data_IF_406756250361
#
_entry.id   IF_406756250361
#
_cell.length_a   1.000
_cell.length_b   1.000
_cell.length_c   1.000
_cell.angle_alpha   90.00
_cell.angle_beta   90.00
_cell.angle_gamma   90.00
#
_symmetry.space_group_name_H-M   'P 1'
#
loop_
_entity.id
_entity.type
_entity.pdbx_description
1 polymer ?
#
# COMPACT_ATOMS: atom_id res chain seq x y z
N UNK A 1 -21.57 8.79 7.74
CA UNK A 1 -21.20 7.98 6.53
C UNK A 1 -19.72 7.47 6.81
N UNK A 2 -18.98 6.78 5.96
CA UNK A 2 -17.47 6.66 6.05
C UNK A 2 -17.00 8.17 5.91
N UNK A 3 -17.16 8.83 5.21
CA UNK A 3 -17.11 10.43 5.16
C UNK A 3 -17.38 10.95 6.37
N UNK A 4 -18.27 11.19 7.34
CA UNK A 4 -17.95 11.41 8.77
C UNK A 4 -16.72 10.84 9.67
N UNK A 5 -16.54 9.60 9.81
CA UNK A 5 -15.94 9.21 10.12
C UNK A 5 -14.21 9.30 9.90
N UNK A 6 -14.25 9.72 9.10
CA UNK A 6 -12.44 9.86 8.56
C UNK A 6 -11.83 8.65 8.67
N UNK A 7 -12.30 7.15 8.81
CA UNK A 7 -12.23 6.31 8.70
C UNK A 7 -11.46 5.31 7.23
N UNK A 8 -12.74 6.22 6.31
CA UNK A 8 -12.07 5.87 4.97
C UNK A 8 -10.98 5.76 4.74
N UNK A 9 -10.39 4.31 3.91
CA UNK A 9 -9.46 4.33 3.58
C UNK A 9 -8.68 5.25 2.24
N UNK A 10 -7.90 5.91 2.64
CA UNK A 10 -8.16 7.29 1.60
C UNK A 10 -7.80 6.95 0.23
N UNK A 11 -7.63 5.14 -0.65
CA UNK A 11 -7.64 5.27 -1.32
C UNK A 11 -9.00 4.81 -1.96
N UNK A 12 -10.02 4.69 -1.05
CA UNK A 12 -11.62 4.36 -1.20
C UNK A 12 -12.36 5.66 -1.48
N UNK A 13 -11.68 7.00 -0.61
CA UNK A 13 -12.42 7.93 -0.53
C UNK A 13 -11.73 9.06 -1.96
N UNK A 14 -10.69 8.25 -2.37
CA UNK A 14 -10.61 8.91 -3.82
C UNK A 14 -10.94 8.06 -4.88
N UNK A 15 -11.57 6.65 -4.68
CA UNK A 15 -12.23 6.38 -5.94
C UNK A 15 -13.47 6.88 -5.88
N UNK A 16 -14.14 7.16 -5.05
CA UNK A 16 -15.17 8.11 -4.64
C UNK A 16 -15.27 9.41 -5.71
N UNK A 17 -14.60 10.11 -5.10
CA UNK A 17 -14.25 11.56 -6.02
C UNK A 17 -13.81 11.40 -7.33
N UNK A 18 -12.82 10.55 -7.45
CA UNK A 18 -12.90 10.46 -9.22
C UNK A 18 -13.83 10.34 -9.98
N UNK A 19 -15.07 9.07 -9.07
CA UNK A 19 -16.14 8.91 -10.05
C UNK A 19 -17.41 10.23 -10.06
N UNK A 20 -17.14 10.59 -8.98
CA UNK A 20 -18.08 12.13 -8.94
C UNK A 20 -17.94 12.35 -10.12
N UNK A 21 -16.50 12.83 -9.78
CA UNK A 21 -15.65 14.11 -10.49
C UNK A 21 -15.74 13.71 -12.27
N UNK A 22 -16.14 12.55 -12.91
CA UNK A 22 -16.18 11.60 -14.00
C UNK A 22 -17.56 12.31 -14.12
N UNK A 23 -18.66 11.76 -13.01
CA UNK A 23 -20.15 12.14 -13.71
C UNK A 23 -20.11 13.23 -13.99
N UNK A 24 -19.31 14.26 -13.53
CA UNK A 24 -20.08 15.80 -13.47
C UNK A 24 -18.40 16.61 -14.43
N UNK A 25 -18.57 15.62 -15.52
CA UNK A 25 -17.51 15.90 -16.48
C UNK A 25 -15.93 16.64 -16.41
N UNK A 26 -15.46 16.29 -14.88
CA UNK A 26 -14.14 16.32 -14.85
C UNK A 26 -13.50 15.10 -14.33
N UNK A 27 -13.14 14.52 -15.53
CA UNK A 27 -12.33 12.84 -15.10
C UNK A 27 -10.89 13.10 -14.87
N UNK A 28 -10.73 12.81 -13.65
CA UNK A 28 -9.36 11.86 -12.63
C UNK A 28 -8.71 11.24 -12.61
N UNK A 29 -7.65 11.06 -12.67
CA UNK A 29 -6.54 9.91 -12.56
C UNK A 29 -6.12 10.10 -10.79
N UNK A 30 -5.59 8.68 -10.53
CA UNK A 30 -4.88 8.41 -9.51
C UNK A 30 -3.79 8.90 -9.79
N UNK A 31 -2.77 9.63 -8.68
CA UNK A 31 -1.54 9.81 -8.52
C UNK A 31 -0.60 8.84 -7.06
N UNK A 32 0.30 8.00 -7.24
CA UNK A 32 0.24 7.61 -6.21
C UNK A 32 1.95 8.03 -6.10
N UNK A 33 1.99 8.30 -4.74
CA UNK A 33 3.40 8.92 -4.36
C UNK A 33 3.62 7.86 -2.75
N UNK A 34 4.56 7.23 -2.72
CA UNK A 34 4.73 6.35 -1.29
C UNK A 34 4.39 7.01 -0.17
N UNK A 35 3.81 6.41 0.73
CA UNK A 35 2.97 7.16 1.31
C UNK A 35 1.95 7.93 1.71
N UNK A 36 1.28 8.15 0.30
CA UNK A 36 0.15 8.65 0.26
C UNK A 36 -0.73 8.75 -0.94
N UNK A 37 -1.58 9.23 -1.06
CA UNK A 37 -2.63 9.09 -2.46
C UNK A 37 -3.28 10.75 -3.24
N UNK A 38 -2.62 10.88 -3.98
CA UNK A 38 -3.79 12.25 -4.89
C UNK A 38 -4.71 11.69 -5.88
N UNK A 39 -5.27 12.51 -6.35
CA UNK A 39 -5.67 12.19 -7.75
C UNK A 39 -5.64 13.43 -8.26
N UNK A 40 -5.81 13.47 -9.37
CA UNK A 40 -5.68 14.81 -10.35
C UNK A 40 -6.42 14.77 -11.69
N UNK A 41 -6.32 15.77 -12.40
CA UNK A 41 -7.18 15.85 -13.72
C UNK A 41 -6.70 14.90 -14.25
N UNK A 42 -7.20 14.51 -15.13
CA UNK A 42 -6.26 14.02 -16.68
C UNK A 42 -6.36 14.45 -17.60
N UNK A 43 -6.92 16.09 -17.79
CA UNK A 43 -6.37 17.06 -18.11
C UNK A 43 -5.21 17.83 -18.11
N UNK A 44 -3.66 17.45 -19.15
CA UNK A 44 -2.36 17.81 -19.32
C UNK A 44 -2.59 19.55 -18.47
N UNK A 45 -3.20 20.43 -18.92
CA UNK A 45 -3.57 21.48 -18.96
C UNK A 45 -3.81 22.07 -17.47
N UNK A 46 -4.41 21.32 -17.03
CA UNK A 46 -5.05 21.37 -15.37
C UNK A 46 -3.54 20.61 -14.34
N UNK A 47 -3.64 21.53 -13.51
CA UNK A 47 -1.59 21.23 -12.84
C UNK A 47 -1.98 21.44 -11.22
N UNK A 48 -3.24 20.56 -10.87
CA UNK A 48 -2.86 20.66 -9.29
C UNK A 48 -3.95 18.99 -9.08
N UNK A 49 -2.94 18.72 -7.84
CA UNK A 49 -3.79 17.28 -6.99
C UNK A 49 -4.64 17.68 -5.97
N UNK A 50 -5.88 16.73 -6.02
CA UNK A 50 -6.91 17.17 -4.59
C UNK A 50 -6.40 15.51 -3.43
N UNK A 51 -6.12 16.18 -2.41
CA UNK A 51 -6.38 15.22 -1.22
C UNK A 51 -7.53 14.96 -0.85
N UNK A 52 -8.17 13.61 -1.49
CA UNK A 52 -9.37 13.18 -0.91
C UNK A 52 -9.71 12.73 0.52
N UNK A 53 -8.16 12.81 1.00
CA UNK A 53 -8.67 12.45 2.38
C UNK A 53 -8.51 13.47 3.40
N UNK A 54 -7.31 14.58 2.75
CA UNK A 54 -7.55 16.38 3.64
C UNK A 54 -8.41 16.63 2.84
N UNK A 55 -10.37 16.10 2.77
CA UNK A 55 -11.51 16.82 3.10
C UNK A 55 -11.74 17.28 1.21
N UNK A 56 -10.58 16.77 0.55
CA UNK A 56 -10.49 16.98 -0.76
C UNK A 56 -10.12 18.63 -1.13
N UNK A 57 -9.12 18.82 -0.37
CA UNK A 57 -7.94 20.07 -0.19
C UNK A 57 -7.09 20.09 -1.71
N UNK A 58 -7.23 21.18 -2.20
CA UNK A 58 -6.73 21.29 -4.02
C UNK A 58 -5.71 21.98 -3.40
N UNK A 59 -4.52 21.20 -3.90
CA UNK A 59 -3.07 21.17 -3.69
C UNK A 59 -2.09 21.42 -5.05
N UNK A 60 -1.10 22.42 -4.99
CA UNK A 60 -0.43 22.61 -6.30
C UNK A 60 1.19 21.64 -5.73
N UNK A 61 1.87 21.58 -6.86
CA UNK A 61 2.98 20.71 -6.72
C UNK A 61 3.82 21.24 -5.10
N UNK A 62 4.02 22.51 -4.98
CA UNK A 62 4.64 23.07 -3.64
C UNK A 62 3.81 22.57 -2.41
N UNK A 63 2.64 22.82 -2.44
CA UNK A 63 2.00 22.31 -1.12
C UNK A 63 2.37 20.87 -0.89
N UNK A 64 1.93 19.89 -2.34
CA UNK A 64 2.25 18.49 -2.54
C UNK A 64 3.67 18.29 -1.70
N UNK A 65 4.88 19.13 -2.11
CA UNK A 65 6.07 18.95 -1.57
C UNK A 65 6.50 18.91 0.10
N UNK A 66 5.81 19.84 -0.03
CA UNK A 66 5.88 20.90 1.76
C UNK A 66 5.07 19.09 2.64
N UNK A 67 3.64 18.87 2.33
CA UNK A 67 3.21 17.76 2.77
C UNK A 67 3.90 16.42 3.00
N UNK A 68 4.36 16.31 1.90
CA UNK A 68 5.03 15.24 2.02
C UNK A 68 7.00 14.89 2.37
N UNK A 69 7.23 16.45 2.62
CA UNK A 69 8.18 16.81 3.02
C UNK A 69 8.28 16.89 4.76
N UNK A 70 7.01 16.78 5.10
CA UNK A 70 6.47 16.83 6.54
C UNK A 70 6.05 15.68 7.11
N UNK A 71 5.52 14.52 6.31
CA UNK A 71 5.43 13.21 6.28
C UNK A 71 6.61 12.35 6.59
N UNK A 72 7.63 12.30 5.45
CA UNK A 72 8.88 12.12 5.25
C UNK A 72 10.11 12.46 6.32
N UNK A 73 9.68 13.64 6.86
CA UNK A 73 10.67 14.39 7.85
C UNK A 73 11.84 14.55 7.20
N UNK A 74 12.00 14.61 5.49
CA UNK A 74 13.02 15.48 4.68
C UNK A 74 12.31 16.37 3.67
N UNK A 75 13.29 17.07 3.02
CA UNK A 75 12.71 17.48 1.99
C UNK A 75 12.63 16.70 1.04
N UNK A 76 11.59 16.96 0.28
CA UNK A 76 11.41 16.50 -1.02
C UNK A 76 11.06 17.53 -2.29
N UNK A 77 11.35 16.95 -3.48
CA UNK A 77 10.96 17.57 -4.56
C UNK A 77 10.62 17.06 -5.22
N UNK A 78 9.62 17.44 -6.01
CA UNK A 78 8.78 16.68 -7.63
C UNK A 78 9.23 16.91 -8.55
N UNK A 79 9.72 16.34 -9.26
CA UNK A 79 9.38 16.80 -10.93
C UNK A 79 8.41 17.69 -11.35
N UNK A 80 8.82 18.84 -11.86
CA UNK A 80 7.85 19.34 -12.36
C UNK A 80 6.87 18.89 -13.47
N UNK A 81 7.53 18.15 -14.54
CA UNK A 81 7.07 17.22 -15.35
C UNK A 81 6.18 16.01 -14.61
N UNK A 82 6.05 15.40 -13.74
CA UNK A 82 5.21 14.37 -12.76
C UNK A 82 3.94 15.03 -13.11
N UNK A 83 3.62 16.19 -12.99
CA UNK A 83 1.73 16.70 -13.18
C UNK A 83 1.96 16.37 -14.66
N UNK A 84 2.63 16.70 -15.82
CA UNK A 84 2.64 16.49 -17.07
C UNK A 84 2.70 15.50 -17.54
N UNK A 85 3.32 14.36 -17.31
CA UNK A 85 3.36 12.73 -17.32
C UNK A 85 2.00 11.95 -16.64
N UNK A 86 1.44 12.53 -15.78
CA UNK A 86 0.49 11.83 -15.19
C UNK A 86 -0.15 10.66 -16.08
N UNK A 87 0.38 9.78 -15.64
CA UNK A 87 -0.62 8.45 -16.44
C UNK A 87 -1.49 7.87 -14.90
N UNK A 88 -2.86 7.58 -15.51
CA UNK A 88 -3.89 6.65 -14.85
C UNK A 88 -3.21 5.55 -14.49
N UNK A 89 -3.46 5.26 -12.81
CA UNK A 89 -2.83 4.36 -12.44
C UNK A 89 -4.35 3.16 -12.99
N UNK A 90 -3.21 1.93 -13.14
CA UNK A 90 -3.89 1.15 -13.19
C UNK A 90 -5.20 0.30 -12.47
N UNK A 91 -5.99 -0.48 -12.60
CA UNK A 91 -6.50 -0.70 -11.71
C UNK A 91 -6.39 -1.71 -11.09
N UNK A 92 -5.88 -2.64 -11.56
CA UNK A 92 -4.67 -3.78 -10.90
C UNK A 92 -3.76 -2.91 -9.68
N UNK A 93 -3.41 -1.94 -9.63
CA UNK A 93 -2.30 -1.04 -8.74
C UNK A 93 -3.47 -0.72 -7.68
N UNK A 94 -4.69 0.08 -7.85
CA UNK A 94 -5.40 0.31 -7.02
C UNK A 94 -5.58 -0.51 -6.09
N UNK A 95 -6.47 -1.77 -6.89
CA UNK A 95 -6.85 -3.10 -5.58
C UNK A 95 -5.79 -3.70 -5.19
N UNK A 96 -4.19 -3.85 -5.64
CA UNK A 96 -3.30 -3.96 -5.09
C UNK A 96 -3.30 -3.08 -3.60
N UNK A 97 -3.44 -2.06 -3.73
CA UNK A 97 -3.22 -0.95 -1.99
C UNK A 97 -4.32 -1.14 -1.38
N UNK A 98 -5.80 -1.20 -1.90
CA UNK A 98 -6.71 -1.44 -1.32
C UNK A 98 -6.91 -2.52 -0.82
N UNK A 99 -6.24 -4.02 -1.18
CA UNK A 99 -5.67 -5.42 -0.40
C UNK A 99 -4.80 -4.85 0.79
N UNK A 100 -3.82 -3.77 0.61
CA UNK A 100 -2.59 -3.73 1.53
C UNK A 100 -3.13 -3.17 2.41
N UNK A 101 -3.92 -2.20 2.40
CA UNK A 101 -4.67 -1.51 3.50
C UNK A 101 -5.47 -2.28 4.39
N UNK A 102 -6.11 -2.94 3.64
CA UNK A 102 -6.96 -4.06 4.92
C UNK A 102 -6.31 -5.31 5.28
N UNK A 103 -5.36 -5.45 4.56
CA UNK A 103 -3.86 -6.26 5.23
C UNK A 103 -3.62 -5.83 6.83
N UNK A 104 -3.35 -4.60 6.80
CA UNK A 104 -2.85 -3.93 7.85
C UNK A 104 -4.13 -3.48 8.54
N UNK A 105 -4.92 -2.80 8.17
CA UNK A 105 -6.35 -3.16 9.17
C UNK A 105 -6.83 -4.96 9.87
N UNK A 106 -6.48 -5.88 9.21
CA UNK A 106 -6.62 -7.03 10.18
C UNK A 106 -5.73 -7.57 10.42
N UNK A 107 -4.23 -6.78 10.30
CA UNK A 107 -3.08 -7.18 11.28
C UNK A 107 -3.05 -6.55 12.52
N UNK A 108 -3.40 -5.09 12.32
CA UNK A 108 -3.34 -4.50 13.64
C UNK A 108 -4.85 -4.62 14.45
N UNK A 109 -5.48 -5.38 13.78
CA UNK A 109 -6.91 -6.28 15.07
C UNK A 109 -6.23 -7.49 15.32
N UNK A 110 -5.00 -8.10 15.24
CA UNK A 110 -4.45 -9.87 15.49
C UNK A 110 -5.79 -10.42 14.61
N UNK A 111 -6.53 -9.88 13.46
CA UNK A 111 -7.09 -11.28 13.07
C UNK A 111 -6.30 -11.72 12.00
N UNK A 112 -5.26 -12.73 12.24
CA UNK A 112 -3.87 -13.28 11.73
C UNK A 112 -4.84 -14.12 10.03
N UNK A 113 -6.18 -14.57 10.51
CA UNK A 113 -6.91 -15.09 9.54
C UNK A 113 -7.09 -14.67 8.42
N UNK A 114 -7.59 -13.96 8.10
CA UNK A 114 -8.16 -12.28 7.32
C UNK A 114 -7.05 -11.84 6.66
N UNK A 115 -6.31 -11.00 7.69
CA UNK A 115 -4.93 -10.86 7.17
C UNK A 115 -3.92 -11.91 6.02
N UNK A 116 -3.84 -13.01 5.96
CA UNK A 116 -3.03 -14.07 5.77
C UNK A 116 -3.99 -14.35 4.33
N UNK A 117 -5.31 -14.64 4.28
CA UNK A 117 -6.20 -14.86 3.34
C UNK A 117 -6.13 -13.24 2.41
N UNK A 118 -5.72 -12.21 2.43
CA UNK A 118 -5.98 -10.90 2.02
C UNK A 118 -4.04 -11.05 1.35
N UNK A 119 -3.43 -11.71 2.00
CA UNK A 119 -1.55 -11.89 1.86
C UNK A 119 -1.92 -12.67 0.50
N UNK A 120 -2.71 -13.80 0.38
CA UNK A 120 -2.92 -14.65 -0.75
C UNK A 120 -3.37 -14.15 -2.00
N UNK A 121 -4.39 -13.34 -1.50
CA UNK A 121 -5.20 -12.35 -2.80
C UNK A 121 -3.98 -11.31 -3.29
N UNK A 122 -3.16 -11.07 -2.62
CA UNK A 122 -1.68 -10.28 -3.16
C UNK A 122 -1.03 -10.73 -3.95
N UNK A 123 -0.52 -11.87 -3.47
CA UNK A 123 0.48 -12.98 -3.58
C UNK A 123 -0.23 -13.27 -5.38
N UNK A 124 -1.51 -13.32 -5.44
CA UNK A 124 -2.10 -14.08 -6.89
C UNK A 124 -2.04 -13.18 -7.77
N UNK A 125 -2.04 -11.75 -7.42
CA UNK A 125 -2.06 -10.18 -8.46
C UNK A 125 -0.88 -10.07 -8.75
N UNK A 126 0.50 -10.50 -7.82
CA UNK A 126 1.79 -9.95 -8.27
C UNK A 126 2.69 -11.47 -7.41
N UNK A 127 2.66 -12.29 -8.41
CA UNK A 127 3.58 -13.67 -8.19
C UNK A 127 5.06 -12.88 -8.13
N UNK A 128 5.82 -13.58 -7.01
CA UNK A 128 7.31 -13.72 -6.47
C UNK A 128 7.11 -12.02 -5.90
N UNK A 129 6.19 -11.24 -5.41
CA UNK A 129 6.60 -10.40 -4.33
C UNK A 129 6.90 -10.77 -3.13
N UNK A 130 7.61 -10.64 -2.50
CA UNK A 130 9.08 -11.18 -1.65
C UNK A 130 8.04 -10.57 -0.24
N UNK A 131 7.72 -9.46 0.03
CA UNK A 131 6.95 -8.52 0.75
C UNK A 131 5.85 -9.79 1.39
N UNK A 132 5.46 -10.02 0.38
CA UNK A 132 3.64 -10.99 0.52
C UNK A 132 4.48 -12.40 0.55
N UNK A 133 5.44 -13.05 0.51
CA UNK A 133 6.03 -14.07 1.11
C UNK A 133 6.09 -14.17 2.64
N UNK A 134 7.25 -13.11 2.50
CA UNK A 134 7.60 -12.98 4.35
C UNK A 134 6.42 -13.04 5.11
N UNK A 135 5.38 -12.32 4.80
CA UNK A 135 4.04 -11.53 5.58
C UNK A 135 3.23 -13.06 5.93
N UNK A 136 2.84 -13.64 4.70
CA UNK A 136 1.97 -14.70 4.53
C UNK A 136 2.77 -16.15 5.89
N UNK A 137 4.37 -16.18 5.84
CA UNK A 137 5.20 -17.07 6.73
C UNK A 137 4.60 -16.32 8.38
N UNK A 138 5.17 -14.79 8.23
CA UNK A 138 4.46 -14.31 9.66
C UNK A 138 3.32 -14.56 10.24
N UNK A 139 2.18 -14.47 9.36
CA UNK A 139 0.95 -15.14 9.54
C UNK A 139 -0.17 -15.90 10.27
N UNK A 140 1.29 -17.01 9.23
CA UNK A 140 0.88 -18.51 9.34
C UNK A 140 1.20 -18.92 10.75
N UNK A 141 2.42 -18.10 11.15
CA UNK A 141 3.20 -18.59 12.53
C UNK A 141 2.51 -18.12 13.82
N UNK A 142 1.46 -16.91 13.23
CA UNK A 142 0.33 -16.29 14.44
C UNK A 142 -0.20 -17.21 14.51
N UNK A 143 -0.95 -17.86 13.30
CA UNK A 143 -2.11 -18.82 13.83
C UNK A 143 -1.77 -20.35 13.98
N UNK A 144 -0.44 -20.72 14.30
CA UNK A 144 0.11 -21.81 14.59
C UNK A 144 0.05 -22.48 13.63
N UNK A 145 0.38 -22.06 12.29
CA UNK A 145 0.53 -23.20 11.29
C UNK A 145 1.65 -23.65 11.12
N UNK A 146 2.26 -24.33 11.90
CA UNK A 146 4.09 -23.91 11.93
C UNK A 146 4.76 -24.74 10.61
N UNK A 147 4.05 -25.83 10.14
CA UNK A 147 4.39 -26.47 9.10
C UNK A 147 4.58 -25.57 7.63
N UNK A 148 3.63 -24.98 7.33
CA UNK A 148 3.43 -23.70 6.39
C UNK A 148 4.45 -22.37 6.66
N UNK A 149 4.25 -22.10 7.72
CA UNK A 149 4.92 -20.89 8.15
C UNK A 149 6.48 -21.26 7.73
N UNK A 150 7.08 -22.26 7.91
CA UNK A 150 8.51 -22.86 7.85
C UNK A 150 8.80 -23.05 6.35
N UNK A 151 8.01 -23.41 5.85
CA UNK A 151 8.06 -23.78 4.13
C UNK A 151 8.12 -21.95 3.55
N UNK A 152 7.03 -21.50 3.80
CA UNK A 152 6.90 -19.73 2.97
C UNK A 152 8.34 -18.81 3.69
N UNK A 153 8.62 -19.19 4.89
CA UNK A 153 9.86 -18.21 5.19
C UNK A 153 10.96 -18.62 4.75
N UNK A 154 11.17 -20.09 4.58
CA UNK A 154 12.30 -20.53 3.97
C UNK A 154 12.54 -20.23 2.21
N UNK A 155 11.30 -20.66 1.89
CA UNK A 155 11.16 -19.61 0.45
C UNK A 155 11.87 -18.14 0.33
N UNK A 156 11.25 -17.83 1.14
CA UNK A 156 11.67 -16.42 1.19
C UNK A 156 13.21 -16.03 1.50
N UNK A 157 13.71 -16.75 2.62
CA UNK A 157 15.41 -16.85 2.62
C UNK A 157 16.31 -17.16 1.11
N UNK A 158 15.11 -18.35 0.85
CA UNK A 158 15.89 -18.55 -0.87
C UNK A 158 15.99 -17.77 -1.85
N UNK A 159 15.13 -16.43 -1.83
CA UNK A 159 14.90 -15.37 -2.91
C UNK A 159 15.02 -14.38 -2.14
N UNK A 160 15.33 -13.52 -1.29
CA UNK A 160 15.82 -12.85 -0.63
C UNK A 160 17.44 -12.41 -0.66
N UNK A 161 17.68 -11.23 -0.97
CA UNK A 161 19.27 -10.32 -0.76
C UNK A 161 19.46 -10.79 0.98
N UNK A 162 20.25 -10.95 0.67
CA UNK A 162 20.64 -11.70 2.23
C UNK A 162 21.56 -10.62 2.96
N UNK A 163 21.99 -9.47 2.48
CA UNK A 163 22.00 -8.40 3.21
C UNK A 163 20.48 -7.45 4.22
N UNK A 164 19.65 -7.47 3.74
CA UNK A 164 18.06 -7.35 4.50
C UNK A 164 18.45 -7.40 5.60
N UNK A 165 17.59 -7.28 6.56
CA UNK A 165 17.28 -6.72 7.87
C UNK A 165 16.33 -7.79 8.45
N UNK A 166 15.26 -8.07 7.07
CA UNK A 166 14.05 -8.95 7.25
C UNK A 166 14.86 -10.69 7.73
N UNK A 167 15.74 -10.66 6.56
CA UNK A 167 16.22 -12.11 6.53
C UNK A 167 17.23 -12.71 8.05
N UNK A 168 17.80 -11.48 8.58
CA UNK A 168 17.96 -11.75 9.97
C UNK A 168 17.11 -12.29 11.02
N UNK A 169 15.95 -10.96 10.82
CA UNK A 169 14.55 -11.58 11.84
C UNK A 169 14.15 -13.10 11.25
N UNK A 170 13.67 -12.94 10.10
CA UNK A 170 13.26 -14.69 9.09
C UNK A 170 13.99 -15.54 9.98
N UNK A 171 15.37 -15.31 9.70
CA UNK A 171 16.06 -16.43 10.45
C UNK A 171 16.39 -16.79 11.79
N UNK A 172 16.25 -15.55 12.76
CA UNK A 172 16.15 -15.92 13.85
C UNK A 172 14.39 -16.59 14.29
N UNK A 173 13.15 -16.13 13.93
CA UNK A 173 12.28 -16.99 13.94
C UNK A 173 12.13 -18.21 13.94
N UNK A 174 13.06 -18.85 12.78
CA UNK A 174 12.67 -20.35 12.09
C UNK A 174 13.85 -21.36 13.08
N UNK A 175 14.41 -20.75 13.77
CA UNK A 175 15.68 -21.36 14.51
C UNK A 175 15.15 -21.14 16.29
N UNK A 176 14.31 -20.65 16.32
CA UNK A 176 13.44 -20.40 17.26
C UNK A 176 12.35 -21.73 17.50
N UNK A 177 11.94 -21.97 16.19
CA UNK A 177 11.05 -22.61 16.31
C UNK A 177 11.78 -24.14 16.14
N UNK A 178 12.57 -24.21 15.98
CA UNK A 178 13.22 -25.55 15.83
C UNK A 178 13.61 -26.06 16.96
N UNK A 179 13.79 -25.06 18.22
CA UNK A 179 14.28 -25.45 19.52
C UNK A 179 13.18 -25.90 20.39
N UNK A 180 11.85 -25.72 20.04
CA UNK A 180 10.67 -26.14 20.54
C UNK A 180 9.99 -27.82 19.81
N UNK A 181 10.34 -27.94 19.34
CA UNK A 181 10.03 -29.34 18.71
C UNK A 181 11.09 -30.04 19.23
#
# INVERSE_FOLDING_TARGET
MVLERRTGIPITLSLVYMEVARRLGLPMVGVNIPGHFFIAPANPDMEFLVDAFDGGEISFLQDAEATLSNIYKRPVQLDPAFLSRKQPVPPRVFLARMLNNLKQIYNLRRNYADAYAVSCYLRATRPGDLDELRDSGVFLYQLGRIPECVEALSEFLARAPADSEDVEKVRALLRSLDQRS
#
